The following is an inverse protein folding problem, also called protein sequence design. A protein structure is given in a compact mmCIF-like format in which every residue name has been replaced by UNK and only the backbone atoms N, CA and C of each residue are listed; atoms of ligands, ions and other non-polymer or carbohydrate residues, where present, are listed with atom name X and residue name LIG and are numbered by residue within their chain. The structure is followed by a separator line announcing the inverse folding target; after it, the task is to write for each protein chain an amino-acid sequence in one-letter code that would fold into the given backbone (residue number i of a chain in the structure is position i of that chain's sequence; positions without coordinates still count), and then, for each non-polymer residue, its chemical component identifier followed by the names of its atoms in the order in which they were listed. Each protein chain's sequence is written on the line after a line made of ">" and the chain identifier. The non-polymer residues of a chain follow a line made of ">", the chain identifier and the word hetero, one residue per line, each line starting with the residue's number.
data_IF_309809611251
#
_entry.id   IF_309809611251
#
_cell.length_a   1.000
_cell.length_b   1.000
_cell.length_c   1.000
_cell.angle_alpha   90.00
_cell.angle_beta   90.00
_cell.angle_gamma   90.00
#
_symmetry.space_group_name_H-M   'P 1'
#
loop_
_entity.id
_entity.type
_entity.pdbx_description
1 polymer ?
#
# COMPACT_ATOMS: atom_id res chain seq x y z
N UNK A 1 4.37 15.68 -24.67
CA UNK A 1 4.39 14.42 -24.39
C UNK A 1 4.81 13.79 -22.65
N UNK A 2 3.74 14.15 -21.47
CA UNK A 2 3.82 13.60 -20.21
C UNK A 2 3.61 11.89 -20.04
N UNK A 3 2.70 11.68 -21.40
CA UNK A 3 1.91 10.49 -21.37
C UNK A 3 2.18 9.35 -20.83
N UNK A 4 4.23 8.92 -20.78
CA UNK A 4 4.35 8.19 -20.02
C UNK A 4 5.07 7.73 -18.50
N UNK A 5 4.54 8.84 -17.73
CA UNK A 5 5.48 9.25 -16.55
C UNK A 5 4.83 8.48 -15.45
N UNK A 6 3.52 7.69 -15.77
CA UNK A 6 2.52 7.23 -14.69
C UNK A 6 2.45 5.86 -14.75
N UNK A 7 3.41 5.18 -15.61
CA UNK A 7 2.81 3.40 -15.54
C UNK A 7 4.43 2.89 -14.91
N UNK A 8 5.28 3.76 -13.85
CA UNK A 8 6.20 2.57 -12.89
C UNK A 8 5.60 1.94 -12.27
N UNK A 9 5.98 0.81 -11.44
CA UNK A 9 6.06 0.44 -10.37
C UNK A 9 6.09 1.12 -9.39
N UNK A 10 5.35 1.14 -8.38
CA UNK A 10 5.29 2.04 -7.38
C UNK A 10 5.72 1.27 -5.92
N UNK A 11 6.34 1.55 -5.15
CA UNK A 11 6.68 0.62 -4.02
C UNK A 11 6.62 1.30 -2.71
N UNK A 12 5.66 0.94 -1.73
CA UNK A 12 5.54 1.52 -0.36
C UNK A 12 6.01 0.57 0.36
N UNK A 13 7.17 0.80 0.86
CA UNK A 13 8.12 0.38 2.05
C UNK A 13 7.81 1.20 3.41
N UNK A 14 7.08 0.61 3.97
CA UNK A 14 6.71 0.86 5.56
C UNK A 14 7.64 -0.05 6.76
N UNK A 15 8.51 -0.65 6.25
CA UNK A 15 8.86 -1.96 7.00
C UNK A 15 9.82 -1.17 8.34
N UNK A 16 10.09 0.16 8.14
CA UNK A 16 11.24 1.14 9.36
C UNK A 16 10.05 1.82 9.90
N UNK A 17 8.97 1.87 9.81
CA UNK A 17 8.24 3.20 9.96
C UNK A 17 7.72 2.46 11.10
N UNK A 18 7.61 3.23 12.50
CA UNK A 18 7.44 2.51 13.83
C UNK A 18 6.16 3.04 14.14
N UNK A 19 5.18 3.54 13.77
CA UNK A 19 3.97 3.96 14.22
C UNK A 19 3.25 4.84 12.92
N UNK A 20 2.34 4.82 12.66
CA UNK A 20 1.23 5.36 11.77
C UNK A 20 -0.35 5.09 12.81
N UNK A 21 -0.66 6.73 12.92
CA UNK A 21 -2.01 6.68 13.84
C UNK A 21 -3.40 6.83 12.93
N UNK A 22 -4.19 6.73 13.50
CA UNK A 22 -5.83 6.95 12.54
C UNK A 22 -5.61 7.71 11.41
N UNK A 23 -5.14 8.73 11.73
CA UNK A 23 -5.51 9.88 10.41
C UNK A 23 -4.50 9.14 9.24
N UNK A 24 -3.05 8.45 9.53
CA UNK A 24 -1.88 8.39 8.24
C UNK A 24 -2.50 6.92 8.08
N UNK A 25 -3.49 6.07 8.78
CA UNK A 25 -3.84 4.91 8.30
C UNK A 25 -4.93 5.22 6.93
N UNK A 26 -5.91 6.06 7.38
CA UNK A 26 -6.89 6.54 7.09
C UNK A 26 -6.66 6.91 5.67
N UNK A 27 -5.59 7.98 5.39
CA UNK A 27 -4.87 8.43 4.45
C UNK A 27 -4.19 7.87 3.22
N UNK A 28 -3.47 6.74 3.80
CA UNK A 28 -2.99 5.48 3.18
C UNK A 28 -4.18 4.28 2.32
N UNK A 29 -5.22 4.24 3.34
CA UNK A 29 -6.43 3.72 2.71
C UNK A 29 -7.03 4.02 1.24
N UNK A 30 -7.83 5.59 1.97
CA UNK A 30 -7.80 6.39 0.42
C UNK A 30 -7.13 6.29 -0.20
N UNK A 31 -5.85 6.38 0.11
CA UNK A 31 -4.77 6.52 -1.68
C UNK A 31 -5.04 5.25 -2.64
N UNK A 32 -5.26 4.42 -1.64
CA UNK A 32 -5.05 2.76 -2.03
C UNK A 32 -6.47 2.50 -2.99
N UNK A 33 -7.72 2.99 -2.59
CA UNK A 33 -8.96 3.02 -2.61
C UNK A 33 -8.99 3.91 -3.80
N UNK A 34 -8.54 4.90 -4.21
CA UNK A 34 -8.31 5.74 -5.14
C UNK A 34 -8.09 5.41 -6.15
N UNK A 35 -6.99 4.33 -6.21
CA UNK A 35 -6.05 3.67 -7.37
C UNK A 35 -6.72 3.22 -8.34
N UNK A 36 -6.86 3.65 -10.08
CA UNK A 36 -7.60 3.13 -10.82
C UNK A 36 -7.05 1.70 -10.91
N UNK A 37 -8.22 0.62 -11.49
CA UNK A 37 -7.66 -0.70 -11.13
C UNK A 37 -7.15 -1.61 -12.77
N UNK A 38 -6.65 -0.43 -13.58
CA UNK A 38 -5.53 -0.81 -14.45
C UNK A 38 -4.35 -1.00 -13.84
N UNK A 39 -4.05 -0.15 -13.41
CA UNK A 39 -3.07 0.38 -13.11
C UNK A 39 -2.62 -0.17 -11.66
N UNK A 40 -3.73 -0.69 -10.56
CA UNK A 40 -3.37 -1.15 -8.95
C UNK A 40 -2.09 -2.05 -8.92
N UNK A 41 -2.24 -2.86 -10.15
CA UNK A 41 -1.06 -4.26 -10.16
C UNK A 41 0.28 -3.60 -10.07
N UNK A 42 0.48 -2.58 -10.29
CA UNK A 42 2.00 -1.34 -10.15
C UNK A 42 1.94 -1.57 -8.68
N UNK A 43 1.17 -1.29 -8.35
CA UNK A 43 1.77 -0.92 -6.85
C UNK A 43 2.02 -2.09 -5.59
N UNK A 44 2.93 -1.83 -4.77
CA UNK A 44 3.45 -3.22 -3.58
C UNK A 44 3.40 -2.52 -2.49
N UNK A 45 3.02 -2.88 -1.30
CA UNK A 45 3.09 -2.58 -0.23
C UNK A 45 3.79 -3.25 0.87
N UNK A 46 5.34 -3.01 1.36
CA UNK A 46 5.99 -4.02 2.01
C UNK A 46 5.46 -3.05 3.37
N UNK A 47 5.54 -4.25 4.24
CA UNK A 47 5.67 -4.66 5.95
C UNK A 47 6.42 -5.18 6.69
N UNK A 48 6.49 -4.86 7.51
CA UNK A 48 7.55 -6.14 8.85
C UNK A 48 6.78 -6.39 9.51
N UNK A 49 7.07 -8.09 9.33
CA UNK A 49 6.58 -9.26 10.34
C UNK A 49 6.40 -9.05 11.61
N UNK A 50 7.39 -8.26 12.04
CA UNK A 50 7.55 -7.87 13.64
C UNK A 50 6.88 -6.89 14.46
N UNK A 51 5.77 -6.00 13.54
CA UNK A 51 5.66 -4.93 13.44
C UNK A 51 3.57 -5.48 13.28
N UNK A 52 3.24 -5.45 14.71
CA UNK A 52 1.59 -5.81 14.50
C UNK A 52 0.33 -5.47 14.09
N UNK A 53 0.96 -3.99 14.09
CA UNK A 53 0.29 -2.89 13.18
C UNK A 53 0.50 -3.09 11.52
N UNK A 54 1.28 -3.10 11.22
CA UNK A 54 2.08 -3.22 10.04
C UNK A 54 0.36 -4.76 9.17
N UNK A 55 1.22 -5.79 9.90
CA UNK A 55 0.09 -6.79 9.84
C UNK A 55 -1.16 -6.93 9.52
N UNK A 56 -1.77 -6.40 10.49
CA UNK A 56 -3.09 -5.79 10.63
C UNK A 56 -3.60 -4.97 9.15
N UNK A 57 -2.65 -3.54 9.37
CA UNK A 57 -3.40 -3.09 7.88
C UNK A 57 -2.92 -3.73 6.39
N UNK A 58 -1.66 -3.92 6.24
CA UNK A 58 -1.87 -5.23 5.25
C UNK A 58 -2.69 -6.12 4.99
N UNK A 59 -3.57 -6.95 6.08
CA UNK A 59 -4.36 -7.73 5.64
C UNK A 59 -5.62 -7.08 5.42
N UNK A 60 -6.11 -5.40 5.83
CA UNK A 60 -7.33 -4.67 5.74
C UNK A 60 -6.80 -4.04 4.01
N UNK A 61 -5.71 -3.80 3.72
CA UNK A 61 -5.46 -3.33 2.69
C UNK A 61 -5.78 -4.74 1.90
N UNK A 62 -5.86 -5.83 1.71
CA UNK A 62 -5.81 -6.71 0.60
C UNK A 62 -7.23 -7.07 0.83
N UNK A 63 -8.40 -6.72 1.97
CA UNK A 63 -9.76 -7.27 2.17
C UNK A 63 -10.44 -5.59 1.17
N UNK A 64 -9.44 -4.74 1.71
CA UNK A 64 -9.91 -3.46 0.43
C UNK A 64 -9.62 -3.60 -0.81
N UNK A 65 -8.76 -3.98 -1.27
CA UNK A 65 -8.17 -4.70 -3.08
C UNK A 65 -7.32 -5.20 -2.51
N UNK A 66 -8.12 -6.32 -3.17
CA UNK A 66 -7.22 -7.85 -3.55
C UNK A 66 -6.29 -7.96 -4.58
N UNK A 67 -6.30 -6.95 -5.49
CA UNK A 67 -5.80 -6.45 -6.33
C UNK A 67 -3.85 -6.13 -6.30
N UNK A 68 -4.52 -5.72 -5.07
CA UNK A 68 -2.84 -4.50 -4.67
C UNK A 68 -1.66 -5.77 -3.95
N UNK A 69 -0.47 -5.68 -4.52
CA UNK A 69 0.62 -6.66 -4.10
C UNK A 69 0.84 -6.12 -2.60
N UNK A 70 0.93 -7.19 -1.73
CA UNK A 70 1.78 -6.84 -0.35
C UNK A 70 2.19 -7.80 -0.14
N UNK A 71 3.50 -7.50 0.84
CA UNK A 71 4.64 -8.55 1.30
C UNK A 71 4.96 -7.88 2.61
N UNK A 72 5.51 -8.40 3.66
CA UNK A 72 5.99 -9.11 4.94
C UNK A 72 6.98 -9.23 4.53
N UNK A 73 8.04 -8.84 5.16
CA UNK A 73 9.62 -9.37 5.26
C UNK A 73 9.77 -9.37 6.70
#
# INVERSE_FOLDING_TARGET
>A
MLDNSGRGKAVIDIKNLDFLNSAGIASLSRFVAAYDRKSIHNVEIKGNKNKYWQIKFLENIKKLRSEIKTSLE
#
